data_IF_308220102667
#
_entry.id   IF_308220102667
#
_cell.length_a   1.000
_cell.length_b   1.000
_cell.length_c   1.000
_cell.angle_alpha   90.00
_cell.angle_beta   90.00
_cell.angle_gamma   90.00
#
_symmetry.space_group_name_H-M   'P 1'
#
loop_
_entity.id
_entity.type
_entity.pdbx_description
1 polymer ?
#
# COMPACT_ATOMS: atom_id res chain seq x y z
N UNK A 1 -1.00 -12.87 -2.26
CA UNK A 1 -1.74 -13.98 -2.06
C UNK A 1 -2.07 -13.74 -0.35
N UNK A 2 -1.44 -13.76 0.58
CA UNK A 2 -1.55 -13.90 2.05
C UNK A 2 -2.55 -13.29 2.46
N UNK A 3 -2.60 -11.63 1.82
CA UNK A 3 -3.26 -10.69 1.97
C UNK A 3 -4.87 -10.84 1.77
N UNK A 4 -5.12 -11.76 0.61
CA UNK A 4 -6.14 -12.25 -0.50
C UNK A 4 -6.83 -12.99 0.74
N UNK A 5 -6.20 -14.12 0.99
CA UNK A 5 -6.47 -14.82 1.70
C UNK A 5 -7.19 -14.82 2.84
N UNK A 6 -6.41 -13.56 3.78
CA UNK A 6 -6.66 -12.96 5.20
C UNK A 6 -8.26 -11.81 4.52
N UNK A 7 -8.47 -11.64 3.81
CA UNK A 7 -8.87 -10.33 3.34
C UNK A 7 -10.25 -11.19 3.10
N UNK A 8 -10.61 -12.55 1.99
CA UNK A 8 -11.59 -13.44 1.78
C UNK A 8 -12.32 -13.93 3.63
N UNK A 9 -11.30 -14.37 4.38
CA UNK A 9 -11.76 -14.70 5.55
C UNK A 9 -12.23 -13.90 6.03
N UNK A 10 -11.98 -12.78 6.52
CA UNK A 10 -12.47 -11.80 7.33
C UNK A 10 -13.46 -11.04 6.58
N UNK A 11 -13.75 -11.19 5.23
CA UNK A 11 -15.40 -10.62 4.44
C UNK A 11 -16.36 -11.65 5.17
N UNK A 12 -15.78 -12.94 4.89
CA UNK A 12 -17.04 -13.85 5.18
C UNK A 12 -17.51 -14.07 6.15
N UNK A 13 -16.90 -13.93 7.19
CA UNK A 13 -16.75 -14.35 8.73
C UNK A 13 -17.66 -13.15 9.06
N UNK A 14 -17.30 -11.57 9.23
CA UNK A 14 -17.71 -10.61 9.37
C UNK A 14 -19.09 -9.84 8.75
N UNK A 15 -18.93 -10.51 7.17
CA UNK A 15 -20.05 -10.22 6.48
C UNK A 15 -21.58 -10.88 7.38
N UNK A 16 -21.08 -12.06 6.96
CA UNK A 16 -22.28 -12.94 7.34
C UNK A 16 -22.72 -12.92 8.86
N UNK A 17 -21.74 -12.66 9.92
CA UNK A 17 -22.51 -12.39 11.27
C UNK A 17 -22.59 -11.22 11.45
N UNK A 18 -22.46 -10.52 10.43
CA UNK A 18 -23.44 -8.68 10.73
C UNK A 18 -24.34 -9.13 9.96
N UNK A 19 -24.69 -9.50 9.06
CA UNK A 19 -26.28 -10.08 7.99
C UNK A 19 -26.84 -10.66 8.77
N UNK A 20 -26.85 -11.62 10.24
CA UNK A 20 -26.82 -12.45 10.88
C UNK A 20 -27.65 -11.63 12.13
N UNK A 21 -26.57 -10.88 12.76
CA UNK A 21 -26.96 -10.01 13.86
C UNK A 21 -27.92 -9.02 13.52
N UNK A 22 -27.77 -8.42 12.21
CA UNK A 22 -28.87 -7.02 12.47
C UNK A 22 -30.06 -7.19 11.80
N UNK A 23 -30.00 -8.56 10.87
CA UNK A 23 -31.32 -8.59 9.92
C UNK A 23 -31.65 -9.74 10.15
N UNK A 24 -31.00 -10.64 11.52
CA UNK A 24 -31.63 -12.11 11.24
C UNK A 24 -31.53 -13.66 9.96
N UNK A 25 -30.97 -12.46 9.27
CA UNK A 25 -30.14 -13.17 7.96
C UNK A 25 -29.44 -14.10 8.27
N UNK A 26 -29.87 -15.66 8.13
CA UNK A 26 -29.15 -16.87 7.60
C UNK A 26 -28.89 -17.10 5.82
N UNK A 27 -27.78 -16.47 5.58
CA UNK A 27 -26.97 -16.53 4.30
C UNK A 27 -26.82 -18.45 4.05
N UNK A 28 -27.40 -19.11 2.85
CA UNK A 28 -27.26 -20.25 2.32
C UNK A 28 -25.49 -20.81 2.41
N UNK A 29 -24.80 -21.76 3.10
CA UNK A 29 -23.62 -22.01 3.34
C UNK A 29 -23.31 -22.61 2.05
N UNK A 30 -24.16 -23.10 1.42
CA UNK A 30 -24.02 -24.21 -0.18
C UNK A 30 -22.79 -23.03 -0.92
N UNK A 31 -24.18 -21.80 -1.19
CA UNK A 31 -23.69 -20.64 -1.76
C UNK A 31 -22.24 -20.22 -1.46
N UNK A 32 -21.95 -20.11 -0.58
CA UNK A 32 -20.50 -19.85 0.43
C UNK A 32 -19.44 -20.82 -0.33
N UNK A 33 -20.08 -21.94 -0.18
CA UNK A 33 -18.83 -23.09 -0.58
C UNK A 33 -18.84 -23.04 -2.62
N UNK A 34 -19.98 -22.86 -3.41
CA UNK A 34 -19.60 -22.56 -4.52
C UNK A 34 -18.98 -21.51 -4.87
N UNK A 35 -19.01 -20.08 -3.86
CA UNK A 35 -17.70 -18.88 -4.16
C UNK A 35 -16.88 -19.52 -3.81
N UNK A 36 -16.34 -20.07 -2.72
CA UNK A 36 -15.11 -21.04 -2.38
C UNK A 36 -14.39 -21.77 -3.74
N UNK A 37 -15.53 -22.44 -4.31
CA UNK A 37 -14.60 -23.88 -5.06
C UNK A 37 -14.18 -22.41 -6.54
N UNK A 38 -15.35 -21.24 -6.78
CA UNK A 38 -14.86 -20.22 -7.88
C UNK A 38 -13.52 -20.17 -8.03
N UNK A 39 -13.31 -19.21 -6.30
CA UNK A 39 -11.75 -18.82 -6.10
C UNK A 39 -10.53 -19.24 -6.08
N UNK A 40 -10.67 -20.70 -5.34
CA UNK A 40 -9.82 -21.45 -5.26
C UNK A 40 -9.84 -21.90 -7.07
N UNK A 41 -10.28 -22.30 -7.99
CA UNK A 41 -10.48 -22.69 -8.87
C UNK A 41 -9.36 -21.48 -10.30
N UNK A 42 -9.92 -20.25 -10.00
CA UNK A 42 -9.43 -18.93 -10.33
C UNK A 42 -7.79 -18.62 -9.72
N UNK A 43 -7.84 -19.07 -8.11
CA UNK A 43 -6.35 -19.18 -7.87
C UNK A 43 -5.14 -19.77 -8.51
N UNK A 44 -5.80 -20.70 -8.58
CA UNK A 44 -4.69 -21.76 -9.06
C UNK A 44 -4.01 -21.37 -10.57
N UNK A 45 -4.53 -20.44 -11.41
CA UNK A 45 -4.14 -19.74 -12.21
C UNK A 45 -3.28 -18.49 -12.44
N UNK A 46 -3.11 -18.18 -10.81
CA UNK A 46 -2.57 -17.42 -10.55
C UNK A 46 -0.95 -17.47 -10.34
N UNK A 47 -0.71 -19.18 -10.23
CA UNK A 47 0.82 -19.72 -10.09
C UNK A 47 1.35 -19.67 -11.11
N UNK A 48 1.02 -19.12 -12.26
CA UNK A 48 1.32 -18.96 -13.86
C UNK A 48 1.31 -17.64 -14.29
N UNK A 49 0.95 -16.38 -12.95
CA UNK A 49 1.05 -15.46 -14.02
C UNK A 49 2.36 -14.62 -13.24
N UNK A 50 2.94 -13.95 -14.32
CA UNK A 50 4.38 -13.00 -14.27
C UNK A 50 4.00 -11.42 -13.34
N UNK A 51 4.44 -11.88 -12.58
CA UNK A 51 4.76 -10.86 -11.31
C UNK A 51 5.75 -9.99 -11.07
N UNK A 52 5.86 -8.92 -11.20
CA UNK A 52 7.12 -8.21 -11.34
C UNK A 52 7.90 -8.29 -9.57
N UNK A 53 9.05 -8.74 -9.80
CA UNK A 53 10.02 -8.58 -8.47
C UNK A 53 10.38 -7.53 -7.93
N UNK A 54 9.81 -7.41 -6.36
CA UNK A 54 10.32 -6.44 -5.92
C UNK A 54 11.89 -6.10 -5.99
N UNK A 55 11.95 -4.57 -6.03
CA UNK A 55 13.41 -4.46 -6.61
C UNK A 55 14.27 -3.88 -5.02
N UNK A 56 13.86 -4.61 -3.90
CA UNK A 56 14.36 -4.44 -2.55
C UNK A 56 13.89 -5.81 -2.10
N UNK A 57 15.09 -6.57 -1.41
CA UNK A 57 14.74 -7.65 -0.70
C UNK A 57 13.72 -6.91 0.56
N UNK A 58 12.27 -7.41 0.54
CA UNK A 58 11.11 -7.78 1.15
C UNK A 58 11.53 -8.90 2.58
N UNK A 59 11.25 -8.15 3.61
CA UNK A 59 11.04 -9.17 4.74
C UNK A 59 9.88 -9.71 5.21
N UNK A 60 9.40 -10.55 5.76
CA UNK A 60 7.92 -11.29 6.26
C UNK A 60 7.38 -10.30 7.12
N UNK A 61 6.90 -9.39 6.38
CA UNK A 61 6.41 -8.61 7.80
C UNK A 61 4.56 -9.33 7.68
N UNK A 62 4.54 -10.46 8.97
CA UNK A 62 3.17 -10.45 9.46
C UNK A 62 2.48 -9.76 9.48
N UNK A 63 2.56 -8.71 10.15
CA UNK A 63 1.47 -7.81 11.13
C UNK A 63 1.17 -6.74 9.92
N UNK A 64 1.56 -6.44 8.48
CA UNK A 64 1.68 -5.56 7.84
C UNK A 64 0.23 -6.31 6.41
N UNK A 65 0.65 -7.18 5.86
CA UNK A 65 0.00 -8.93 5.83
C UNK A 65 -1.32 -8.81 6.15
N UNK A 66 -1.72 -8.89 7.83
CA UNK A 66 -2.78 -9.26 8.54
C UNK A 66 -3.77 -8.04 8.11
N UNK A 67 -3.00 -6.61 8.98
CA UNK A 67 -3.38 -5.57 9.05
C UNK A 67 -4.30 -4.93 7.63
N UNK A 68 -3.46 -5.11 6.77
CA UNK A 68 -3.80 -4.90 4.88
C UNK A 68 -4.94 -5.82 5.08
N UNK A 69 -5.13 -7.39 5.54
CA UNK A 69 -5.75 -8.45 5.24
C UNK A 69 -7.64 -7.50 5.76
N UNK A 70 -7.34 -7.44 6.89
CA UNK A 70 -8.40 -7.07 7.66
C UNK A 70 -9.04 -5.99 7.43
N UNK A 71 -8.45 -4.78 7.06
CA UNK A 71 -8.92 -3.48 6.70
C UNK A 71 -9.35 -3.88 5.11
N UNK A 72 -8.89 -4.38 4.66
CA UNK A 72 -10.07 -4.33 3.34
C UNK A 72 -11.00 -5.54 3.26
N UNK A 73 -10.91 -6.65 4.09
CA UNK A 73 -11.98 -7.97 5.04
C UNK A 73 -12.86 -6.92 4.85
N UNK A 74 -12.52 -6.24 6.19
CA UNK A 74 -13.59 -5.17 7.47
C UNK A 74 -14.62 -4.12 5.99
N UNK A 75 -13.88 -3.45 5.24
CA UNK A 75 -13.96 -2.80 4.07
C UNK A 75 -15.10 -3.33 3.24
N UNK A 76 -15.06 -4.72 2.93
CA UNK A 76 -15.87 -5.62 1.66
C UNK A 76 -16.96 -6.04 2.72
N UNK A 77 -16.64 -6.62 3.98
CA UNK A 77 -17.66 -7.05 4.50
C UNK A 77 -19.21 -5.66 4.93
N UNK A 78 -18.13 -4.46 4.82
CA UNK A 78 -19.29 -3.56 4.98
C UNK A 78 -19.82 -3.15 3.24
N UNK A 79 -19.23 -3.23 2.52
CA UNK A 79 -20.02 -3.25 0.97
C UNK A 79 -21.02 -4.47 0.88
N UNK A 80 -20.74 -5.77 1.82
CA UNK A 80 -21.82 -6.68 1.45
C UNK A 80 -23.09 -6.51 2.42
N UNK A 81 -22.93 -5.99 3.46
CA UNK A 81 -23.93 -5.54 4.45
C UNK A 81 -24.87 -4.08 3.97
N UNK A 82 -24.04 -3.10 2.72
CA UNK A 82 -24.85 -2.01 2.58
C UNK A 82 -25.43 -2.05 1.07
N UNK A 83 -24.96 -3.58 0.68
CA UNK A 83 -25.97 -3.78 -0.41
C UNK A 83 -26.91 -4.68 0.21
N UNK A 84 -26.95 -5.06 1.04
CA UNK A 84 -28.23 -5.94 1.50
C UNK A 84 -29.01 -5.29 1.83
N UNK A 85 -28.98 -4.00 2.71
CA UNK A 85 -29.38 -3.26 3.26
C UNK A 85 -30.23 -2.35 2.32
N UNK A 86 -29.26 -1.96 0.99
CA UNK A 86 -30.24 -1.08 -0.11
C UNK A 86 -31.24 -2.10 -0.10
N UNK A 87 -30.93 -3.18 -0.82
CA UNK A 87 -31.71 -4.07 -1.50
C UNK A 87 -33.38 -5.09 -0.46
N UNK A 88 -32.74 -4.80 0.66
CA UNK A 88 -34.10 -5.27 1.48
C UNK A 88 -34.91 -4.22 1.90
N UNK A 89 -34.20 -3.12 2.65
CA UNK A 89 -34.85 -1.89 3.47
C UNK A 89 -35.00 -0.26 2.42
N UNK A 90 -34.58 -0.53 1.36
CA UNK A 90 -34.62 0.62 0.48
C UNK A 90 -35.08 0.06 -1.05
N UNK A 91 -35.74 1.42 -2.07
CA UNK A 91 -36.58 0.98 -3.00
C UNK A 91 -35.55 1.68 -3.93
N UNK A 92 -34.03 1.99 -3.57
CA UNK A 92 -33.13 2.53 -4.38
C UNK A 92 -33.21 2.18 -5.78
N UNK A 93 -32.74 0.96 -5.76
CA UNK A 93 -32.57 0.06 -7.22
C UNK A 93 -33.76 -0.24 -7.88
N UNK A 94 -34.84 -0.17 -7.62
CA UNK A 94 -36.30 -0.17 -8.25
C UNK A 94 -36.46 1.11 -8.68
N UNK A 95 -36.43 1.95 -8.23
CA UNK A 95 -36.62 3.41 -9.01
C UNK A 95 -35.84 4.33 -9.31
N UNK A 96 -34.27 3.71 -9.67
CA UNK A 96 -33.51 4.47 -10.41
C UNK A 96 -33.28 3.59 -11.59
N UNK A 97 -33.30 2.29 -11.47
CA UNK A 97 -32.90 1.33 -12.53
C UNK A 97 -34.45 -0.11 -12.87
N UNK A 98 -35.37 0.85 -12.34
CA UNK A 98 -36.84 0.06 -13.20
C UNK A 98 -36.65 -1.50 -13.29
N UNK A 99 -35.98 -2.03 -12.02
CA UNK A 99 -35.80 -3.53 -11.84
C UNK A 99 -37.33 -4.41 -10.90
N UNK A 100 -37.07 -5.02 -10.60
CA UNK A 100 -38.10 -5.87 -9.83
C UNK A 100 -38.03 -6.20 -8.67
N UNK A 101 -38.86 -5.80 -7.74
CA UNK A 101 -38.58 -5.88 -6.35
C UNK A 101 -38.22 -7.14 -6.09
N UNK A 102 -37.22 -7.17 -5.29
CA UNK A 102 -36.23 -8.36 -4.51
C UNK A 102 -36.64 -8.25 -2.98
N UNK A 103 -37.34 -7.28 -2.07
CA UNK A 103 -37.34 -7.25 -0.64
C UNK A 103 -38.34 -8.40 -0.46
N UNK A 104 -39.03 -9.03 -1.21
CA UNK A 104 -40.27 -9.58 -0.51
C UNK A 104 -40.25 -11.80 -0.96
N UNK A 105 -38.74 -11.54 -1.90
CA UNK A 105 -38.02 -12.84 -1.62
C UNK A 105 -36.79 -13.23 -1.41
N UNK A 106 -36.73 -14.09 -0.49
CA UNK A 106 -35.43 -14.16 0.19
C UNK A 106 -34.49 -15.07 -0.54
N UNK A 107 -35.15 -15.74 -1.71
CA UNK A 107 -34.43 -16.73 -2.25
C UNK A 107 -33.28 -15.85 -3.49
N UNK A 108 -34.61 -14.96 -3.73
CA UNK A 108 -33.65 -14.13 -5.12
C UNK A 108 -33.07 -12.96 -4.18
N UNK A 109 -32.32 -12.60 -3.31
CA UNK A 109 -32.10 -11.99 -2.38
C UNK A 109 -30.47 -12.60 -2.31
N UNK A 110 -30.67 -14.00 -1.92
CA UNK A 110 -29.79 -15.07 -1.57
C UNK A 110 -29.12 -14.96 -3.07
N UNK A 111 -29.68 -14.99 -4.25
CA UNK A 111 -29.07 -15.07 -5.19
C UNK A 111 -27.75 -13.67 -5.57
N UNK A 112 -28.57 -13.28 -5.17
CA UNK A 112 -28.19 -11.06 -5.53
C UNK A 112 -26.67 -11.46 -4.55
N UNK A 113 -27.20 -11.66 -3.42
CA UNK A 113 -25.73 -11.50 -2.32
C UNK A 113 -24.48 -12.57 -3.23
N UNK A 114 -25.07 -13.69 -3.20
CA UNK A 114 -24.12 -14.07 -3.42
C UNK A 114 -23.24 -13.74 -5.35
N UNK A 115 -24.03 -13.30 -6.00
CA UNK A 115 -23.81 -12.96 -7.07
C UNK A 115 -22.68 -11.76 -6.85
N UNK A 116 -23.23 -10.78 -6.04
CA UNK A 116 -22.45 -9.66 -5.10
C UNK A 116 -20.99 -10.11 -4.80
N UNK A 117 -20.91 -11.25 -3.84
CA UNK A 117 -19.68 -11.45 -2.88
C UNK A 117 -19.24 -11.83 -4.00
N UNK A 118 -19.44 -12.71 -4.99
CA UNK A 118 -18.89 -13.61 -5.86
C UNK A 118 -17.76 -12.81 -6.94
N UNK A 119 -18.22 -11.84 -7.56
CA UNK A 119 -17.71 -10.76 -8.53
C UNK A 119 -16.41 -10.15 -7.47
N UNK A 120 -17.21 -9.29 -6.37
CA UNK A 120 -15.60 -8.78 -6.04
C UNK A 120 -14.76 -9.65 -4.93
N UNK A 121 -15.42 -10.62 -4.65
CA UNK A 121 -14.29 -11.74 -4.19
C UNK A 121 -12.81 -12.30 -5.38
N UNK A 122 -13.41 -11.87 -6.52
CA UNK A 122 -12.58 -12.27 -8.00
C UNK A 122 -11.66 -11.05 -8.01
N UNK A 123 -12.70 -10.19 -7.96
CA UNK A 123 -12.39 -8.78 -8.45
C UNK A 123 -10.60 -8.15 -7.82
N UNK A 124 -10.87 -8.69 -6.42
CA UNK A 124 -10.06 -8.80 -5.48
C UNK A 124 -8.69 -9.23 -4.95
N UNK A 125 -8.52 -10.39 -6.27
CA UNK A 125 -7.48 -10.84 -7.25
C UNK A 125 -6.51 -9.79 -7.47
N UNK A 126 -7.25 -8.75 -8.22
CA UNK A 126 -6.48 -7.85 -9.03
C UNK A 126 -5.66 -6.85 -7.93
N UNK A 127 -6.43 -6.24 -7.10
CA UNK A 127 -6.23 -5.47 -6.11
C UNK A 127 -4.69 -5.94 -5.27
N UNK A 128 -5.02 -7.19 -4.80
CA UNK A 128 -4.05 -7.65 -3.82
C UNK A 128 -2.95 -8.48 -4.91
N UNK A 129 -3.11 -8.71 -5.91
CA UNK A 129 -1.86 -9.22 -7.15
C UNK A 129 -1.04 -7.95 -7.13
N UNK A 130 -1.73 -6.57 -7.42
CA UNK A 130 -0.61 -5.26 -7.93
C UNK A 130 -0.34 -4.65 -6.97
N UNK A 131 1.33 -4.17 -6.90
CA UNK A 131 2.15 -2.91 -6.25
C UNK A 131 1.18 -2.06 -6.42
N UNK A 132 1.37 -1.52 -7.56
CA UNK A 132 0.70 0.29 -7.79
C UNK A 132 -0.65 -0.41 -7.95
N UNK A 133 -1.51 0.97 -8.92
CA UNK A 133 -3.20 0.94 -9.44
C UNK A 133 -3.19 -0.24 -10.06
N UNK A 134 -4.16 -0.77 -9.41
CA UNK A 134 -4.68 -2.38 -10.52
C UNK A 134 -5.13 -2.14 -11.86
N UNK A 135 -5.56 -0.82 -12.10
CA UNK A 135 -5.92 -0.39 -13.66
C UNK A 135 -4.27 -0.12 -14.43
N UNK A 136 -3.27 -0.15 -13.47
CA UNK A 136 -2.07 0.16 -14.77
C UNK A 136 -1.31 -1.04 -14.77
N UNK A 137 -1.32 -1.30 -14.19
CA UNK A 137 -0.83 -3.05 -14.24
C UNK A 137 -1.78 -4.33 -14.74
N UNK A 138 -1.45 -4.38 -15.81
CA UNK A 138 -2.32 -5.45 -16.69
C UNK A 138 -2.01 -6.31 -16.22
N UNK A 139 -3.13 -7.24 -15.84
CA UNK A 139 -3.06 -8.69 -15.37
C UNK A 139 -2.92 -9.60 -16.58
N UNK A 140 -2.20 -10.62 -16.46
CA UNK A 140 -1.79 -12.15 -17.47
C UNK A 140 -3.01 -12.80 -17.72
N UNK A 141 -2.97 -12.35 -19.19
CA UNK A 141 -4.13 -13.00 -20.50
C UNK A 141 -4.77 -14.48 -19.51
N UNK A 142 -4.29 -15.24 -19.29
CA UNK A 142 -4.76 -16.48 -18.48
C UNK A 142 -5.47 -16.21 -16.91
N UNK A 143 -5.09 -14.83 -16.47
CA UNK A 143 -5.52 -14.74 -15.25
C UNK A 143 -7.31 -14.01 -15.87
N UNK A 144 -6.83 -13.07 -16.65
CA UNK A 144 -8.01 -12.75 -17.55
C UNK A 144 -9.50 -13.33 -17.64
N UNK A 145 -9.25 -14.19 -18.34
CA UNK A 145 -9.49 -15.39 -19.53
C UNK A 145 -10.26 -16.35 -18.08
N UNK A 146 -9.59 -17.06 -17.08
CA UNK A 146 -10.07 -17.66 -15.76
C UNK A 146 -11.15 -16.14 -14.90
N UNK A 147 -10.90 -15.06 -14.87
CA UNK A 147 -11.94 -14.64 -14.24
C UNK A 147 -12.98 -14.26 -15.10
N UNK A 148 -13.02 -14.06 -16.36
CA UNK A 148 -14.30 -14.16 -16.91
C UNK A 148 -15.02 -15.22 -17.54
N UNK A 149 -14.39 -16.70 -17.06
CA UNK A 149 -14.58 -17.55 -17.52
C UNK A 149 -15.93 -18.12 -16.05
N UNK A 150 -15.05 -17.91 -15.44
CA UNK A 150 -15.48 -17.82 -13.26
C UNK A 150 -16.77 -16.91 -13.14
N UNK A 151 -16.62 -15.71 -13.44
CA UNK A 151 -17.90 -14.90 -13.71
C UNK A 151 -19.03 -15.06 -14.24
N UNK A 152 -18.46 -15.83 -15.61
CA UNK A 152 -19.74 -15.97 -16.28
C UNK A 152 -20.23 -17.37 -16.20
N UNK A 153 -20.04 -17.87 -15.36
CA UNK A 153 -20.60 -19.18 -14.67
C UNK A 153 -21.12 -18.79 -13.32
N UNK A 154 -20.63 -17.85 -12.14
CA UNK A 154 -21.32 -17.03 -11.18
C UNK A 154 -22.67 -16.24 -11.74
N UNK A 155 -22.29 -15.62 -12.78
CA UNK A 155 -23.55 -14.79 -12.91
C UNK A 155 -25.04 -15.76 -13.69
N UNK A 156 -24.49 -17.32 -14.80
CA UNK A 156 -25.62 -17.79 -14.90
C UNK A 156 -25.93 -18.71 -14.11
N UNK A 157 -25.48 -19.01 -12.57
CA UNK A 157 -25.83 -19.46 -11.33
C UNK A 157 -26.48 -18.45 -10.82
N UNK A 158 -26.72 -17.14 -10.49
CA UNK A 158 -27.58 -16.11 -10.00
C UNK A 158 -28.67 -15.93 -10.61
N UNK A 159 -28.49 -16.17 -12.38
CA UNK A 159 -29.68 -16.02 -12.78
C UNK A 159 -30.46 -16.94 -12.78
N UNK A 160 -30.28 -17.93 -13.45
CA UNK A 160 -30.95 -19.44 -13.96
C UNK A 160 -31.05 -20.53 -12.55
N UNK A 161 -30.12 -20.21 -11.85
CA UNK A 161 -30.70 -21.24 -10.92
C UNK A 161 -31.96 -21.41 -9.86
N UNK A 162 -32.47 -22.55 -9.47
CA UNK A 162 -33.27 -22.67 -9.16
C UNK A 162 -33.29 -23.87 -8.48
N UNK A 163 -32.53 -23.68 -7.37
CA UNK A 163 -32.02 -25.17 -6.54
C UNK A 163 -32.95 -24.97 -4.91
N UNK A 164 -34.01 -25.67 -4.77
CA UNK A 164 -34.95 -25.33 -3.83
C UNK A 164 -34.20 -26.34 -2.53
N UNK A 165 -33.34 -27.07 -2.60
CA UNK A 165 -32.71 -27.34 -1.18
C UNK A 165 -31.77 -26.45 -0.74
N UNK A 166 -31.41 -25.58 -1.53
CA UNK A 166 -30.59 -24.23 -1.56
C UNK A 166 -30.98 -22.66 -1.39
N UNK A 167 -32.64 -22.55 -0.79
CA UNK A 167 -33.52 -21.76 -0.87
C UNK A 167 -32.88 -20.68 -1.59
N UNK A 168 -32.91 -21.19 -3.26
CA UNK A 168 -32.33 -20.12 -4.27
C UNK A 168 -32.98 -20.13 -5.34
N UNK A 169 -33.60 -18.96 -5.71
CA UNK A 169 -33.93 -18.44 -7.51
C UNK A 169 -33.45 -17.86 -7.82
N UNK A 170 -33.32 -18.09 -9.31
CA UNK A 170 -32.73 -16.89 -10.00
C UNK A 170 -33.24 -15.24 -10.17
N UNK A 171 -32.72 -14.54 -9.85
CA UNK A 171 -32.93 -13.35 -9.97
C UNK A 171 -32.96 -12.34 -11.00
N UNK A 172 -32.66 -13.25 -12.11
CA UNK A 172 -32.94 -12.33 -13.76
C UNK A 172 -31.60 -11.40 -13.91
N UNK A 173 -31.81 -11.49 -15.37
CA UNK A 173 -30.44 -10.20 -16.19
C UNK A 173 -30.30 -8.92 -15.89
N UNK A 174 -31.54 -8.27 -15.51
CA UNK A 174 -31.83 -6.91 -15.26
C UNK A 174 -31.13 -6.86 -14.16
N UNK A 175 -31.02 -7.47 -13.26
CA UNK A 175 -30.79 -7.45 -11.60
C UNK A 175 -28.88 -7.79 -11.27
N UNK A 176 -28.52 -9.25 -12.40
CA UNK A 176 -27.51 -8.73 -12.60
C UNK A 176 -26.92 -7.91 -12.83
N UNK A 177 -27.29 -7.36 -14.09
CA UNK A 177 -26.57 -5.75 -14.61
C UNK A 177 -26.80 -4.83 -13.11
N UNK A 178 -27.22 -4.36 -12.27
CA UNK A 178 -27.19 -3.71 -11.29
C UNK A 178 -26.11 -3.99 -10.28
N UNK A 179 -25.88 -5.73 -9.98
CA UNK A 179 -24.83 -6.02 -8.78
C UNK A 179 -24.10 -5.66 -9.62
N UNK A 180 -23.62 -6.05 -11.09
CA UNK A 180 -22.52 -6.25 -11.57
C UNK A 180 -21.94 -4.28 -11.44
N UNK A 181 -22.67 -3.64 -11.98
CA UNK A 181 -22.42 -2.03 -11.84
C UNK A 181 -22.29 -1.79 -10.41
N UNK A 182 -22.79 -2.06 -8.89
CA UNK A 182 -23.14 -1.86 -7.95
C UNK A 182 -21.23 -2.62 -7.38
N UNK A 183 -20.52 -3.45 -7.92
CA UNK A 183 -19.61 -4.55 -7.39
C UNK A 183 -18.41 -3.39 -8.07
N UNK A 184 -18.59 -2.76 -9.48
CA UNK A 184 -17.55 -2.17 -10.04
C UNK A 184 -17.57 -0.48 -9.57
N UNK A 185 -18.48 -0.11 -8.80
CA UNK A 185 -18.35 1.33 -8.42
C UNK A 185 -17.64 1.26 -7.01
N UNK A 186 -17.66 0.00 -6.47
CA UNK A 186 -17.30 -0.60 -5.23
C UNK A 186 -15.96 -1.19 -4.88
N UNK A 187 -15.24 -1.32 -6.05
CA UNK A 187 -14.29 -2.14 -6.70
C UNK A 187 -12.95 -0.85 -6.46
N UNK A 188 -13.48 0.10 -7.17
CA UNK A 188 -12.76 1.50 -7.17
C UNK A 188 -11.94 1.82 -5.82
N UNK A 189 -12.70 2.20 -4.98
CA UNK A 189 -12.27 2.45 -3.58
C UNK A 189 -11.18 1.65 -2.88
N UNK A 190 -11.03 0.50 -3.57
CA UNK A 190 -10.48 -0.68 -2.64
C UNK A 190 -8.73 -0.04 -3.28
N UNK A 191 -8.76 0.16 -3.92
CA UNK A 191 -7.33 0.60 -4.50
C UNK A 191 -6.36 1.65 -3.39
N UNK A 192 -7.74 2.52 -3.56
CA UNK A 192 -7.25 3.63 -2.50
C UNK A 192 -7.04 3.40 -0.95
N UNK A 193 -7.91 2.11 -0.36
CA UNK A 193 -7.67 2.15 0.72
C UNK A 193 -6.03 0.97 1.23
N UNK A 194 -5.90 0.28 0.07
CA UNK A 194 -4.87 0.10 -0.47
C UNK A 194 -3.68 0.49 0.21
N UNK A 195 -3.66 1.67 -0.72
CA UNK A 195 -2.40 2.65 -0.19
C UNK A 195 -2.62 3.18 0.61
N UNK A 196 -3.60 3.90 1.12
CA UNK A 196 -3.54 4.49 2.93
C UNK A 196 -3.01 3.64 3.77
N UNK A 197 -3.32 2.39 3.74
CA UNK A 197 -2.99 1.46 4.36
C UNK A 197 -1.33 0.92 4.97
N UNK A 198 -0.92 1.05 3.27
CA UNK A 198 0.24 0.70 3.34
C UNK A 198 0.90 2.10 3.71
N UNK A 199 0.80 3.27 3.74
CA UNK A 199 1.29 3.93 3.92
C UNK A 199 1.39 4.67 5.31
N UNK A 200 -0.11 4.10 5.96
CA UNK A 200 0.12 4.32 7.20
C UNK A 200 0.83 3.37 7.74
N UNK A 201 0.97 1.97 7.12
CA UNK A 201 2.32 0.57 8.11
C UNK A 201 3.44 1.09 7.62
N UNK A 202 4.08 2.02 6.38
CA UNK A 202 5.52 2.00 6.55
C UNK A 202 5.92 3.16 7.31
N UNK A 203 5.66 3.40 8.63
CA UNK A 203 6.24 4.27 9.29
C UNK A 203 6.48 6.00 9.12
N UNK A 204 6.29 6.04 7.94
CA UNK A 204 6.19 7.24 7.32
C UNK A 204 5.08 8.46 7.84
N UNK A 205 3.62 7.99 7.92
CA UNK A 205 2.60 8.85 8.70
C UNK A 205 2.89 9.00 10.52
N UNK A 206 3.75 8.05 10.94
CA UNK A 206 4.08 8.10 12.08
C UNK A 206 5.14 9.03 12.40
N UNK A 207 6.00 9.23 11.01
CA UNK A 207 7.44 10.11 11.43
C UNK A 207 6.89 11.58 11.64
N UNK A 208 6.44 11.80 10.37
CA UNK A 208 5.42 13.08 10.30
C UNK A 208 4.58 13.88 11.41
N UNK A 209 4.05 13.00 11.97
CA UNK A 209 3.20 12.91 13.25
C UNK A 209 4.31 13.19 14.63
N UNK A 210 5.13 12.36 14.15
CA UNK A 210 6.32 12.30 15.58
C UNK A 210 7.40 13.69 15.08
N UNK A 211 7.69 14.18 14.14
CA UNK A 211 8.07 15.38 13.71
C UNK A 211 7.65 16.62 13.84
N UNK A 212 6.26 16.37 13.28
CA UNK A 212 5.42 17.60 13.99
C UNK A 212 5.42 17.72 15.36
N UNK A 213 5.38 17.09 15.91
CA UNK A 213 4.92 17.02 17.64
C UNK A 213 6.73 17.50 18.08
N UNK A 214 7.56 17.08 18.22
CA UNK A 214 9.06 17.30 18.10
C UNK A 214 8.81 18.92 17.69
N UNK A 215 8.79 19.19 16.23
CA UNK A 215 8.83 20.45 15.80
C UNK A 215 8.04 21.47 17.07
N UNK A 216 6.58 21.60 17.48
CA UNK A 216 5.98 21.82 18.36
C UNK A 216 6.79 22.13 19.23
N UNK A 217 7.10 21.16 20.35
CA UNK A 217 7.93 21.31 21.37
C UNK A 217 9.15 21.48 21.26
N UNK A 218 10.25 21.57 20.78
CA UNK A 218 11.66 22.42 20.09
C UNK A 218 11.00 24.12 19.63
N UNK A 219 10.07 24.47 19.35
CA UNK A 219 9.84 25.65 18.84
C UNK A 219 9.16 26.34 20.16
N UNK A 220 8.72 25.35 21.17
CA UNK A 220 8.41 26.07 22.77
C UNK A 220 9.06 26.66 23.43
N UNK A 221 10.49 25.62 22.89
CA UNK A 221 11.96 25.43 24.06
C UNK A 221 13.02 26.31 23.32
N UNK A 222 12.67 26.78 22.66
CA UNK A 222 13.57 27.65 21.59
C UNK A 222 14.16 29.15 22.29
N UNK A 223 15.45 29.26 22.57
CA UNK A 223 16.25 29.97 23.26
C UNK A 223 16.32 29.55 24.86
N UNK A 224 15.62 28.50 25.67
CA UNK A 224 16.03 28.09 26.78
C UNK A 224 17.44 27.56 26.91
N UNK A 225 17.54 26.93 26.05
CA UNK A 225 18.95 25.92 26.19
C UNK A 225 20.44 27.31 25.81
N UNK A 226 19.56 28.17 25.16
CA UNK A 226 20.68 29.42 25.12
C UNK A 226 20.69 30.14 26.17
N UNK A 227 19.73 30.14 27.12
CA UNK A 227 19.82 31.08 27.98
C UNK A 227 20.49 30.30 29.25
N UNK A 228 20.39 28.96 29.47
CA UNK A 228 21.13 28.25 30.29
C UNK A 228 22.15 28.24 29.98
N UNK A 229 22.56 28.07 28.76
CA UNK A 229 24.14 27.96 28.56
C UNK A 229 24.76 29.80 28.64
N UNK A 230 24.46 30.71 28.73
CA UNK A 230 24.44 31.86 29.06
C UNK A 230 24.41 32.22 30.72
N UNK A 231 23.46 31.55 30.87
CA UNK A 231 23.87 31.41 32.84
C UNK A 231 24.92 30.88 33.41
N UNK A 232 25.22 29.47 32.19
CA UNK A 232 26.27 28.97 33.03
C UNK A 232 27.82 29.24 32.56
N UNK A 233 27.48 30.04 31.70
CA UNK A 233 29.12 30.89 31.00
C UNK A 233 28.95 32.05 32.46
N UNK A 234 27.74 32.96 32.32
CA UNK A 234 27.98 33.89 33.27
C UNK A 234 27.57 33.66 34.84
N UNK A 235 27.98 32.03 35.26
CA UNK A 235 28.33 32.10 36.82
C UNK A 235 29.65 31.88 36.78
N UNK A 236 29.99 31.03 35.64
CA UNK A 236 31.77 30.62 35.22
C UNK A 236 32.46 31.96 35.58
N UNK A 237 31.98 32.94 34.70
CA UNK A 237 32.89 34.50 34.44
C UNK A 237 32.58 34.53 36.31
N UNK A 238 31.65 35.09 36.83
CA UNK A 238 31.78 35.51 38.16
C UNK A 238 32.50 34.89 39.07
N UNK A 239 32.62 33.24 39.29
CA UNK A 239 33.42 32.61 40.12
C UNK A 239 34.82 32.64 39.90
N UNK A 240 35.59 33.12 38.96
CA UNK A 240 36.98 33.39 39.12
C UNK A 240 37.88 32.63 39.22
N UNK A 241 37.02 30.89 38.61
CA UNK A 241 37.96 29.74 38.66
C UNK A 241 38.23 29.70 37.31
N UNK A 242 39.67 30.01 37.18
CA UNK A 242 40.67 29.10 36.38
C UNK A 242 40.95 27.77 36.97
N UNK A 243 40.13 26.86 36.29
CA UNK A 243 40.39 25.79 36.78
C UNK A 243 40.44 24.45 35.84
N UNK A 244 41.54 24.04 35.68
CA UNK A 244 42.07 23.14 34.59
C UNK A 244 40.87 21.93 34.89
N UNK A 245 40.80 21.31 33.48
CA UNK A 245 40.56 19.63 33.71
C UNK A 245 39.60 18.63 34.61
N UNK A 246 38.41 18.50 33.71
CA UNK A 246 37.59 17.08 34.31
C UNK A 246 36.95 16.98 32.89
N UNK A 247 37.04 15.17 32.49
CA UNK A 247 37.25 14.55 31.58
C UNK A 247 35.13 14.49 31.96
N UNK A 248 34.33 14.90 31.23
CA UNK A 248 33.00 14.01 31.00
C UNK A 248 32.32 14.53 29.47
N UNK A 249 32.80 14.31 28.35
CA UNK A 249 31.75 14.31 26.96
C UNK A 249 32.60 13.98 26.10
N UNK A 250 33.16 12.56 25.88
CA UNK A 250 34.11 11.87 24.98
C UNK A 250 33.70 11.45 23.77
N UNK A 251 32.48 11.45 23.33
CA UNK A 251 32.53 10.35 22.57
C UNK A 251 31.58 11.10 21.59
N UNK A 252 30.90 12.44 21.54
CA UNK A 252 30.35 13.13 19.99
C UNK A 252 31.25 13.89 19.56
N UNK A 253 32.58 14.37 20.37
CA UNK A 253 33.45 15.47 19.35
C UNK A 253 34.07 14.41 18.86
N UNK A 254 34.66 13.41 19.62
CA UNK A 254 35.59 12.37 19.00
C UNK A 254 35.51 12.26 17.46
N UNK A 255 34.13 12.09 17.32
CA UNK A 255 34.12 11.13 16.17
C UNK A 255 34.03 12.34 14.88
N UNK A 256 33.04 13.62 15.24
CA UNK A 256 33.23 14.64 14.24
C UNK A 256 34.90 15.19 13.77
N UNK A 257 35.84 15.11 14.97
CA UNK A 257 37.64 15.26 14.57
C UNK A 257 38.32 14.39 14.32
N UNK A 258 37.66 13.02 14.39
CA UNK A 258 37.74 11.64 13.07
C UNK A 258 37.64 12.02 11.67
N UNK A 259 36.03 12.31 12.03
CA UNK A 259 35.66 12.47 10.08
C UNK A 259 36.20 13.70 9.98
N UNK A 260 36.68 14.78 10.46
CA UNK A 260 37.43 16.18 9.59
C UNK A 260 38.92 15.54 9.38
N UNK A 261 39.72 15.01 9.87
CA UNK A 261 40.74 14.29 9.78
C UNK A 261 40.83 13.18 8.63
N UNK A 262 40.26 12.69 8.89
CA UNK A 262 39.47 11.54 7.22
C UNK A 262 39.80 12.65 6.50
N UNK A 263 38.47 13.60 6.76
CA UNK A 263 38.56 14.73 4.91
C UNK A 263 39.52 15.39 4.36
N UNK A 264 40.12 15.66 5.22
CA UNK A 264 41.37 16.37 5.49
C UNK A 264 42.49 15.40 4.40
N UNK A 265 42.10 14.22 5.34
CA UNK A 265 43.58 13.54 4.16
C UNK A 265 43.34 12.92 3.01
N UNK A 266 41.39 12.77 2.79
CA UNK A 266 41.45 12.46 1.28
C UNK A 266 41.47 14.00 0.21
N UNK A 267 41.34 14.93 0.61
CA UNK A 267 41.47 16.17 -0.25
C UNK A 267 42.81 16.44 -0.46
N UNK A 268 44.10 16.16 0.53
CA UNK A 268 45.28 15.74 0.34
C UNK A 268 45.59 14.66 -0.74
N UNK A 269 45.07 13.44 -0.94
CA UNK A 269 45.33 12.82 -1.50
C UNK A 269 44.84 13.09 -3.26
N UNK A 270 44.09 13.53 -3.00
CA UNK A 270 42.97 14.01 -4.28
C UNK A 270 43.53 14.88 -4.95
N UNK A 271 43.95 15.98 -4.25
CA UNK A 271 45.14 16.93 -5.15
C UNK A 271 46.85 16.40 -5.07
N UNK A 272 47.20 15.67 -4.57
CA UNK A 272 48.32 14.71 -5.10
C UNK A 272 47.89 13.94 -6.46
N UNK A 273 46.81 13.58 -7.01
CA UNK A 273 45.87 12.59 -8.04
C UNK A 273 46.09 13.80 -8.98
N UNK A 274 45.35 14.88 -8.43
CA UNK A 274 45.52 16.54 -9.81
C UNK A 274 47.33 16.49 -10.31
N UNK A 275 48.16 16.49 -9.04
CA UNK A 275 49.53 16.97 -9.73
C UNK A 275 49.83 15.78 -10.88
N UNK A 276 50.15 14.19 -9.78
CA UNK A 276 50.37 13.16 -10.77
C UNK A 276 49.97 13.26 -12.33
N UNK A 277 48.59 13.73 -12.80
CA UNK A 277 47.88 13.52 -13.47
C UNK A 277 48.21 14.91 -14.34
N UNK A 278 48.62 16.09 -13.90
CA UNK A 278 49.10 17.32 -14.41
C UNK A 278 50.63 16.62 -15.19
N UNK A 279 51.57 16.06 -13.99
CA UNK A 279 53.20 16.03 -14.34
C UNK A 279 52.82 14.85 -15.82
N UNK A 280 52.05 13.66 -15.80
CA UNK A 280 52.17 13.13 -16.41
C UNK A 280 51.48 13.69 -18.03
N UNK A 281 50.58 14.57 -17.92
CA UNK A 281 50.26 15.14 -19.14
C UNK A 281 51.04 16.03 -19.78
N UNK A 282 51.74 16.56 -18.70
CA UNK A 282 53.10 17.35 -19.20
C UNK A 282 54.15 16.97 -19.77
N UNK A 283 54.63 15.76 -19.34
CA UNK A 283 55.57 14.60 -19.71
C UNK A 283 55.01 14.20 -21.28
N UNK A 284 53.55 13.71 -21.22
CA UNK A 284 53.65 13.32 -22.62
C UNK A 284 53.52 14.59 -23.69
N UNK A 285 53.43 15.78 -23.71
CA UNK A 285 53.07 16.80 -24.15
C UNK A 285 54.71 16.52 -25.21
N UNK A 286 55.73 16.73 -23.56
CA UNK A 286 57.10 16.84 -24.19
C UNK A 286 57.29 15.69 -24.91
N UNK A 287 57.33 14.28 -25.03
CA UNK A 287 57.32 13.76 -25.91
C UNK A 287 57.08 13.68 -27.01
N UNK A 288 55.59 14.06 -27.25
CA UNK A 288 55.01 13.87 -28.51
C UNK A 288 56.12 15.07 -29.40
N UNK A 289 56.82 15.93 -28.71
CA UNK A 289 57.28 17.15 -29.13
C UNK A 289 56.23 18.11 -29.91
N UNK A 290 55.12 18.33 -29.32
CA UNK A 290 53.72 19.37 -29.49
C UNK A 290 54.27 20.64 -29.07
N UNK A 291 54.57 21.57 -29.80
CA UNK A 291 54.69 22.86 -29.55
C UNK A 291 53.94 23.80 -28.26
N UNK A 292 53.92 23.82 -27.14
CA UNK A 292 53.43 24.68 -26.46
C UNK A 292 52.67 25.40 -26.67
N UNK A 293 52.98 26.25 -27.78
CA UNK A 293 52.40 27.60 -28.45
C UNK A 293 51.30 27.56 -29.14
N UNK A 294 50.81 26.71 -29.22
CA UNK A 294 49.36 26.41 -29.81
C UNK A 294 47.88 26.40 -29.36
N UNK A 295 48.33 26.21 -28.01
CA UNK A 295 47.31 26.09 -27.01
C UNK A 295 46.44 27.60 -26.06
N UNK A 296 47.76 28.75 -26.23
CA UNK A 296 46.88 29.82 -25.61
C UNK A 296 46.52 30.77 -27.17
N UNK A 297 45.95 29.96 -28.00
CA UNK A 297 45.02 30.57 -28.98
C UNK A 297 43.54 30.54 -28.84
N UNK A 298 43.13 29.19 -27.65
CA UNK A 298 41.66 28.39 -27.78
C UNK A 298 41.03 28.82 -26.71
N UNK A 299 41.37 30.18 -26.12
CA UNK A 299 40.87 30.56 -24.61
C UNK A 299 40.70 31.93 -24.24
N UNK A 300 40.31 32.64 -25.55
CA UNK A 300 39.81 34.28 -25.50
C UNK A 300 38.67 34.40 -26.87
N UNK A 301 37.54 33.75 -26.33
CA UNK A 301 36.33 34.34 -26.49
C UNK A 301 35.28 34.07 -25.23
#
# INVERSE_FOLDING_TARGET
MQIYAVSITIRIVLGFVLLALIWEYDFPPFMVLIIAILNDGTIMTISKDRVKPSPRPDSWKLNEIFATGIVIGTYLALVTVLFFWVVVDTDFFETHFHVKSLSSKTEEVSSAVYLQVSIISQALIFVTRSQSWSFLERPGALLMCAFVVAQLVATLIAVYAHISFAYISGVGWGWAGVIWLYSFIFYIPLDVIKFIVRYALSGEAWNLVFDRKTAFTSKKDYGKEDRAAQWILSHRSLQGLVGTDLEFNGRKSRSSLIAEQARRRAEIARLGEIHTLRGHVESVVRLKNLDLNVIQAAHTV
#
